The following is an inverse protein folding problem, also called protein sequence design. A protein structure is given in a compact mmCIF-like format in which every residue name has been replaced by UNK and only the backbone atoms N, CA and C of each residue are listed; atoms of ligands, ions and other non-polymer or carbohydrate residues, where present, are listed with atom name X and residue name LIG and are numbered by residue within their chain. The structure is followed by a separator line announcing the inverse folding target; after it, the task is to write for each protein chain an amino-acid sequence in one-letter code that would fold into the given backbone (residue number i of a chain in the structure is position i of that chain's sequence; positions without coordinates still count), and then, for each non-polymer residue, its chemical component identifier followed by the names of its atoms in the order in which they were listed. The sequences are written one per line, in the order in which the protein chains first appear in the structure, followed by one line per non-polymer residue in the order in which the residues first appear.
data_IF_217254049437
#
_entry.id   IF_217254049437
#
_cell.length_a   1.000
_cell.length_b   1.000
_cell.length_c   1.000
_cell.angle_alpha   90.00
_cell.angle_beta   90.00
_cell.angle_gamma   90.00
#
_symmetry.space_group_name_H-M   'P 1'
#
loop_
_entity.id
_entity.type
_entity.pdbx_description
1 polymer ?
#
# COMPACT_ATOMS: atom_id res chain seq x y z
N UNK A 1 67.98 5.28 65.36
CA UNK A 1 66.65 5.99 65.79
C UNK A 1 65.77 5.46 64.38
N UNK A 2 64.72 4.87 64.52
CA UNK A 2 64.20 4.61 63.13
C UNK A 2 62.92 5.63 63.09
N UNK A 3 62.64 5.54 61.85
CA UNK A 3 61.17 6.68 61.39
C UNK A 3 59.86 5.89 60.96
N UNK A 4 59.56 6.01 61.32
CA UNK A 4 57.99 5.35 60.49
C UNK A 4 57.54 5.44 59.38
N UNK A 5 57.64 4.84 58.05
CA UNK A 5 57.02 4.93 57.04
C UNK A 5 55.27 5.15 57.14
N UNK A 6 54.97 6.17 56.60
CA UNK A 6 53.85 6.20 56.14
C UNK A 6 53.25 5.96 54.81
N UNK A 7 52.12 4.63 54.60
CA UNK A 7 51.74 4.12 53.45
C UNK A 7 50.59 4.33 53.54
N UNK A 8 49.98 5.84 52.29
CA UNK A 8 48.67 6.40 52.14
C UNK A 8 48.47 5.50 51.15
N UNK A 9 47.37 4.61 51.32
CA UNK A 9 47.10 3.75 49.83
C UNK A 9 45.67 4.62 49.57
N UNK A 10 46.06 5.28 48.45
CA UNK A 10 45.17 6.07 46.93
C UNK A 10 44.22 4.85 47.05
N UNK A 11 42.65 5.21 46.96
CA UNK A 11 41.56 4.27 46.32
C UNK A 11 41.61 4.40 44.85
N UNK A 12 41.87 3.69 43.83
CA UNK A 12 41.73 3.30 42.71
C UNK A 12 40.43 3.87 41.64
N UNK A 13 39.96 4.94 41.67
CA UNK A 13 38.56 5.38 41.13
C UNK A 13 39.00 4.36 39.85
N UNK A 14 38.42 3.31 39.89
CA UNK A 14 37.89 2.45 38.34
C UNK A 14 36.80 4.13 37.38
N UNK A 15 37.59 4.67 36.54
CA UNK A 15 36.79 5.18 35.49
C UNK A 15 36.36 4.34 34.44
N UNK A 16 35.14 4.02 34.55
CA UNK A 16 34.38 2.74 33.47
C UNK A 16 34.46 3.91 32.38
N UNK A 17 34.95 3.91 31.91
CA UNK A 17 35.21 5.11 29.92
C UNK A 17 34.08 3.85 29.23
N UNK A 18 32.77 3.55 28.95
CA UNK A 18 31.71 3.68 27.88
C UNK A 18 32.59 3.50 26.87
N UNK A 19 33.56 2.96 26.16
CA UNK A 19 33.76 2.86 24.92
C UNK A 19 32.42 2.22 23.86
N UNK A 20 32.03 3.53 23.71
CA UNK A 20 30.71 3.07 22.40
C UNK A 20 31.03 2.69 21.38
N UNK A 21 32.12 1.51 21.21
CA UNK A 21 32.66 1.13 19.64
C UNK A 21 31.05 1.01 19.09
N UNK A 22 30.87 1.78 18.03
CA UNK A 22 29.39 1.75 17.25
C UNK A 22 30.18 1.10 16.06
N UNK A 23 30.37 -0.61 16.06
CA UNK A 23 30.93 -1.16 14.95
C UNK A 23 29.24 -1.33 14.10
N UNK A 24 29.32 -0.56 13.15
CA UNK A 24 28.43 -0.99 12.16
C UNK A 24 28.60 -1.95 11.38
N UNK A 25 28.19 -3.00 11.87
CA UNK A 25 28.05 -4.32 10.63
C UNK A 25 26.89 -4.14 9.65
N UNK A 26 27.95 -3.15 8.85
CA UNK A 26 27.90 -3.44 7.03
C UNK A 26 27.30 -4.94 6.87
N UNK A 27 26.01 -5.07 7.34
CA UNK A 27 24.96 -5.95 6.92
C UNK A 27 25.09 -5.43 5.53
N UNK A 28 25.83 -6.18 4.48
CA UNK A 28 25.39 -6.24 3.01
C UNK A 28 24.03 -5.75 2.82
N UNK A 29 24.05 -4.36 2.28
CA UNK A 29 21.93 -3.84 1.90
C UNK A 29 21.66 -4.87 0.65
N UNK A 30 21.34 -5.91 1.36
CA UNK A 30 20.12 -7.00 0.01
C UNK A 30 19.49 -6.27 -0.97
N UNK A 31 20.17 -6.47 -1.88
CA UNK A 31 19.04 -6.11 -3.25
C UNK A 31 17.60 -6.39 -3.34
N UNK A 32 17.01 -5.04 -3.80
CA UNK A 32 15.67 -5.70 -3.84
C UNK A 32 15.26 -6.87 -4.44
N UNK A 33 14.28 -7.65 -4.54
CA UNK A 33 14.12 -8.54 -4.87
C UNK A 33 12.67 -9.21 -5.06
N UNK A 34 12.57 -9.56 -6.36
CA UNK A 34 11.29 -10.57 -6.47
C UNK A 34 11.88 -12.26 -6.43
N UNK A 35 10.17 -12.74 -5.58
CA UNK A 35 10.20 -14.09 -5.26
C UNK A 35 9.11 -14.57 -5.38
N UNK A 36 9.19 -15.70 -6.63
CA UNK A 36 7.74 -16.52 -6.75
C UNK A 36 7.06 -16.74 -5.47
N UNK A 37 6.24 -17.20 -5.49
CA UNK A 37 5.34 -17.66 -4.30
C UNK A 37 4.48 -18.59 -4.87
N UNK A 38 3.21 -19.61 -4.42
CA UNK A 38 2.51 -20.46 -4.79
C UNK A 38 1.99 -19.58 -5.80
N UNK A 39 1.27 -20.10 -6.67
CA UNK A 39 0.24 -19.72 -7.92
C UNK A 39 -1.48 -19.68 -7.28
N UNK A 40 -2.10 -18.96 -6.88
CA UNK A 40 -3.84 -18.70 -7.49
C UNK A 40 -3.82 -20.09 -7.91
N UNK A 41 -5.59 -20.66 -7.61
CA UNK A 41 -6.08 -21.83 -8.40
C UNK A 41 -6.47 -21.15 -9.84
N UNK A 42 -6.80 -20.05 -9.97
CA UNK A 42 -7.50 -19.29 -11.06
C UNK A 42 -7.09 -18.22 -11.42
N UNK A 43 -6.12 -18.68 -12.54
CA UNK A 43 -5.52 -17.22 -13.71
C UNK A 43 -6.95 -16.45 -13.92
N UNK A 44 -6.30 -15.26 -13.32
CA UNK A 44 -7.32 -13.81 -13.26
C UNK A 44 -6.60 -12.49 -13.96
N UNK A 45 -7.52 -11.55 -14.19
CA UNK A 45 -6.88 -10.27 -14.33
C UNK A 45 -8.56 -9.30 -14.16
N UNK A 46 -8.17 -8.15 -13.68
CA UNK A 46 -9.60 -7.26 -13.76
C UNK A 46 -10.20 -7.68 -12.31
N UNK A 47 -9.61 -8.67 -11.79
CA UNK A 47 -9.77 -8.90 -10.26
C UNK A 47 -8.81 -7.74 -9.05
N UNK A 48 -9.97 -7.89 -7.73
CA UNK A 48 -9.19 -7.18 -6.91
C UNK A 48 -8.81 -8.04 -5.42
N UNK A 49 -8.16 -7.13 -4.98
CA UNK A 49 -6.96 -8.12 -3.92
C UNK A 49 -7.41 -6.62 -2.62
N UNK A 50 -7.02 -7.48 -1.34
CA UNK A 50 -7.42 -6.94 -0.30
C UNK A 50 -7.25 -7.40 1.17
N UNK A 51 -6.52 -6.70 1.79
CA UNK A 51 -5.46 -7.35 2.89
C UNK A 51 -6.64 -7.33 4.09
N UNK A 52 -7.08 -8.56 4.44
CA UNK A 52 -8.02 -8.48 5.93
C UNK A 52 -6.84 -7.96 6.91
N UNK A 53 -7.66 -7.91 8.17
CA UNK A 53 -7.45 -7.54 9.51
C UNK A 53 -6.77 -8.62 10.18
N UNK A 54 -6.87 -10.22 9.95
CA UNK A 54 -5.88 -10.94 9.93
C UNK A 54 -4.67 -11.33 9.06
N UNK A 55 -4.45 -10.93 8.66
CA UNK A 55 -3.12 -10.48 7.74
C UNK A 55 -2.91 -11.46 6.50
N UNK A 56 -4.42 -12.21 6.08
CA UNK A 56 -4.33 -12.92 4.57
C UNK A 56 -4.60 -11.93 3.69
N UNK A 57 -4.59 -12.07 2.55
CA UNK A 57 -5.01 -11.38 1.58
C UNK A 57 -6.31 -12.62 0.29
N UNK A 58 -7.43 -11.41 0.53
CA UNK A 58 -8.78 -12.31 -0.32
C UNK A 58 -9.09 -11.78 -1.32
N UNK A 59 -8.26 -12.70 -2.71
CA UNK A 59 -8.61 -12.42 -4.03
C UNK A 59 -10.27 -12.45 -4.58
N UNK A 60 -10.50 -11.46 -5.24
CA UNK A 60 -12.33 -11.76 -5.57
C UNK A 60 -12.69 -11.34 -7.27
N UNK A 61 -13.29 -12.49 -7.94
CA UNK A 61 -13.41 -12.31 -9.09
C UNK A 61 -12.63 -12.16 -10.23
N UNK A 62 -12.68 -10.80 -11.11
CA UNK A 62 -11.59 -11.08 -12.37
C UNK A 62 -12.60 -11.49 -13.73
N UNK A 63 -11.80 -11.69 -14.98
CA UNK A 63 -11.83 -11.84 -15.93
C UNK A 63 -11.13 -13.37 -16.21
N UNK A 64 -12.07 -14.34 -16.72
CA UNK A 64 -10.76 -15.45 -17.55
C UNK A 64 -10.79 -14.98 -19.33
N UNK A 65 -10.97 -13.65 -19.44
CA UNK A 65 -10.76 -13.23 -21.21
C UNK A 65 -12.40 -12.05 -21.27
N UNK A 66 -12.40 -11.51 -21.62
CA UNK A 66 -13.80 -10.54 -22.34
C UNK A 66 -14.40 -11.54 -23.15
N UNK A 67 -15.98 -11.86 -22.96
CA UNK A 67 -16.59 -10.64 -22.17
C UNK A 67 -17.41 -11.91 -20.41
N UNK A 68 -16.34 -12.26 -20.10
CA UNK A 68 -16.65 -13.80 -19.37
C UNK A 68 -15.78 -12.60 -17.75
N UNK A 69 -16.76 -12.85 -16.55
CA UNK A 69 -16.55 -12.95 -15.50
C UNK A 69 -16.38 -13.66 -14.09
N UNK A 70 -15.71 -13.75 -13.41
CA UNK A 70 -15.53 -14.97 -12.17
C UNK A 70 -16.37 -14.79 -11.18
N UNK A 71 -17.06 -15.33 -10.55
CA UNK A 71 -17.54 -15.46 -8.89
C UNK A 71 -16.50 -15.79 -7.94
N UNK A 72 -15.61 -16.83 -8.19
CA UNK A 72 -14.79 -17.26 -7.43
C UNK A 72 -13.65 -16.06 -6.74
N UNK A 73 -13.35 -17.07 -5.34
CA UNK A 73 -12.15 -16.12 -4.30
C UNK A 73 -11.45 -17.08 -3.80
N UNK A 74 -10.45 -16.29 -3.62
CA UNK A 74 -9.27 -17.52 -3.11
C UNK A 74 -8.18 -16.27 -1.94
N UNK A 75 -7.98 -16.46 -1.06
CA UNK A 75 -7.11 -16.41 0.52
C UNK A 75 -5.74 -16.86 0.09
N UNK A 76 -4.88 -15.94 0.29
CA UNK A 76 -3.29 -15.80 0.19
C UNK A 76 -3.21 -15.63 1.41
N UNK A 77 -2.24 -16.79 1.90
CA UNK A 77 -1.61 -16.69 3.25
C UNK A 77 0.03 -16.32 3.44
N UNK A 78 0.33 -14.70 3.72
CA UNK A 78 1.62 -14.72 3.74
C UNK A 78 2.43 -15.65 4.44
N UNK A 79 2.34 -15.81 5.78
CA UNK A 79 2.85 -16.99 6.56
C UNK A 79 3.94 -18.35 5.82
N UNK A 80 2.53 -18.63 5.12
CA UNK A 80 2.62 -20.14 4.53
C UNK A 80 3.38 -19.91 3.06
N UNK A 81 2.74 -18.61 2.71
CA UNK A 81 3.03 -18.17 0.78
C UNK A 81 1.75 -18.84 0.38
N UNK A 82 0.82 -19.65 0.48
CA UNK A 82 0.06 -20.57 0.02
C UNK A 82 -1.66 -19.90 -0.15
N UNK A 83 -2.14 -20.58 -1.23
CA UNK A 83 -3.14 -20.35 -1.87
C UNK A 83 -4.63 -21.00 -0.96
N UNK A 84 -5.49 -20.31 -0.82
CA UNK A 84 -6.78 -21.82 -0.71
C UNK A 84 -8.05 -20.84 -1.29
N UNK A 85 -8.61 -21.76 -2.00
CA UNK A 85 -9.97 -21.35 -2.50
C UNK A 85 -11.08 -21.59 -1.73
N UNK A 86 -11.82 -20.09 -1.60
CA UNK A 86 -13.40 -19.99 -0.53
C UNK A 86 -14.33 -20.30 -1.13
N UNK A 87 -15.35 -19.83 -0.55
CA UNK A 87 -16.78 -19.77 -1.12
C UNK A 87 -16.76 -18.20 -2.08
N UNK A 88 -17.46 -18.95 -3.12
CA UNK A 88 -17.40 -17.28 -4.09
C UNK A 88 -18.71 -16.78 -3.72
N UNK A 89 -18.10 -15.40 -4.24
CA UNK A 89 -19.36 -14.55 -4.24
C UNK A 89 -21.20 -14.89 -5.49
N UNK A 90 -21.95 -14.29 -5.27
CA UNK A 90 -23.28 -14.94 -5.81
C UNK A 90 -23.25 -14.18 -6.91
N UNK A 91 -22.32 -13.15 -7.43
CA UNK A 91 -22.31 -12.90 -9.12
C UNK A 91 -21.45 -12.67 -9.20
N UNK A 92 -20.72 -13.07 -10.97
CA UNK A 92 -19.38 -13.07 -11.47
C UNK A 92 -19.15 -11.10 -11.75
N UNK A 93 -18.25 -11.37 -11.16
CA UNK A 93 -17.78 -10.04 -11.62
C UNK A 93 -16.45 -9.37 -11.88
N UNK A 94 -15.89 -8.62 -12.74
CA UNK A 94 -14.13 -7.69 -12.95
C UNK A 94 -14.92 -6.51 -13.21
N UNK A 95 -13.77 -5.59 -12.83
CA UNK A 95 -13.68 -4.37 -13.03
C UNK A 95 -14.55 -3.53 -11.65
N UNK A 96 -14.52 -4.64 -11.03
CA UNK A 96 -15.58 -4.15 -9.50
C UNK A 96 -14.37 -3.33 -8.61
N UNK A 97 -14.88 -2.94 -7.30
CA UNK A 97 -14.47 -2.35 -5.93
C UNK A 97 -14.46 -3.62 -5.53
N UNK A 98 -13.08 -3.38 -4.09
CA UNK A 98 -13.25 -3.77 -3.22
C UNK A 98 -12.91 -3.18 -1.97
N UNK A 99 -13.58 -2.85 -1.13
CA UNK A 99 -12.88 -2.07 0.21
C UNK A 99 -13.54 -3.07 1.28
N UNK A 100 -12.20 -3.07 2.59
CA UNK A 100 -12.12 -3.04 3.61
C UNK A 100 -12.89 -1.77 4.76
N UNK A 101 -14.19 -2.72 5.16
CA UNK A 101 -15.46 -1.60 6.20
C UNK A 101 -14.45 -1.72 7.44
N UNK A 102 -14.61 -0.92 7.84
CA UNK A 102 -14.17 -0.92 9.43
C UNK A 102 -14.94 -1.81 10.61
N UNK A 103 -15.63 -2.85 10.41
CA UNK A 103 -16.43 -3.92 10.99
C UNK A 103 -15.28 -5.19 10.49
N UNK A 104 -14.43 -4.84 9.83
CA UNK A 104 -13.98 -5.95 9.23
C UNK A 104 -13.88 -7.23 8.12
N UNK A 105 -15.25 -6.52 7.50
CA UNK A 105 -15.92 -7.09 6.54
C UNK A 105 -15.68 -6.06 4.73
N UNK A 106 -15.72 -7.20 4.16
CA UNK A 106 -15.02 -6.93 2.34
C UNK A 106 -16.33 -6.59 1.94
N UNK A 107 -16.27 -5.28 1.67
CA UNK A 107 -17.72 -5.20 0.48
C UNK A 107 -17.20 -5.16 -1.00
N UNK A 108 -17.76 -5.86 -1.70
CA UNK A 108 -17.31 -5.83 -3.17
C UNK A 108 -19.10 -5.26 -3.59
N UNK A 109 -18.58 -4.39 -4.76
CA UNK A 109 -19.46 -3.71 -5.54
C UNK A 109 -19.69 -3.11 -6.96
N UNK A 110 -20.71 -3.30 -8.07
CA UNK A 110 -20.43 -3.15 -9.30
C UNK A 110 -19.80 -3.88 -10.07
N UNK A 111 -19.02 -2.89 -11.43
CA UNK A 111 -18.50 -3.93 -12.68
C UNK A 111 -18.84 -4.05 -13.24
N UNK A 112 -18.79 -5.60 -13.88
CA UNK A 112 -19.23 -5.93 -15.36
C UNK A 112 -19.22 -7.37 -14.84
N UNK A 113 -20.50 -8.04 -15.14
CA UNK A 113 -20.62 -9.49 -15.05
C UNK A 113 -20.61 -10.15 -16.27
N UNK A 114 -20.48 -11.25 -16.09
CA UNK A 114 -21.03 -12.14 -17.55
C UNK A 114 -21.50 -11.40 -18.54
N UNK A 115 -21.48 -11.49 -19.98
CA UNK A 115 -22.25 -10.52 -21.26
C UNK A 115 -21.62 -9.40 -21.19
N UNK A 116 -20.66 -8.86 -20.46
CA UNK A 116 -20.11 -7.28 -20.08
C UNK A 116 -21.26 -6.20 -19.05
N UNK A 117 -22.52 -6.82 -19.01
CA UNK A 117 -23.40 -6.36 -18.11
C UNK A 117 -23.02 -5.56 -16.95
N UNK A 118 -23.19 -4.30 -16.83
CA UNK A 118 -22.43 -3.10 -15.90
C UNK A 118 -23.57 -3.29 -14.42
N UNK A 119 -23.19 -3.40 -13.39
CA UNK A 119 -23.78 -4.30 -11.88
C UNK A 119 -23.61 -2.93 -11.39
N UNK A 120 -25.03 -3.41 -10.56
CA UNK A 120 -24.92 -2.44 -9.06
C UNK A 120 -25.30 -3.08 -7.94
N UNK A 121 -25.41 -4.34 -8.37
CA UNK A 121 -25.48 -5.32 -6.44
C UNK A 121 -23.92 -5.15 -5.80
N UNK A 122 -23.99 -5.49 -4.91
CA UNK A 122 -23.15 -5.73 -3.42
C UNK A 122 -22.96 -6.64 -2.79
N UNK A 123 -22.28 -6.87 -2.66
CA UNK A 123 -21.93 -8.19 -1.74
C UNK A 123 -20.52 -8.15 -0.47
N UNK A 124 -21.10 -8.65 0.67
CA UNK A 124 -20.23 -8.27 1.89
C UNK A 124 -19.79 -9.59 2.06
N UNK A 125 -18.51 -10.24 2.52
CA UNK A 125 -17.37 -10.93 2.85
C UNK A 125 -16.98 -10.92 4.18
N UNK A 126 -17.85 -11.71 4.64
CA UNK A 126 -17.13 -11.81 6.30
C UNK A 126 -15.80 -13.09 6.81
N UNK A 127 -14.81 -12.78 6.93
CA UNK A 127 -14.06 -13.39 6.95
C UNK A 127 -13.89 -13.92 8.22
N UNK A 128 -14.43 -14.04 9.57
CA UNK A 128 -14.85 -14.64 10.67
C UNK A 128 -15.88 -16.12 10.46
N UNK A 129 -16.44 -16.15 9.04
CA UNK A 129 -17.61 -16.93 8.98
C UNK A 129 -17.39 -17.68 7.47
N UNK A 130 -16.53 -16.73 6.74
CA UNK A 130 -15.80 -17.17 5.11
C UNK A 130 -17.07 -17.05 4.26
N UNK A 131 -18.13 -16.55 4.18
CA UNK A 131 -19.49 -16.28 3.93
C UNK A 131 -19.22 -14.69 3.10
N UNK A 132 -19.99 -15.35 1.95
CA UNK A 132 -20.68 -13.65 0.91
C UNK A 132 -22.11 -13.55 0.92
N UNK A 133 -22.37 -12.77 1.31
CA UNK A 133 -23.76 -12.47 1.89
C UNK A 133 -24.41 -11.08 0.61
N UNK A 134 -25.69 -11.09 0.14
CA UNK A 134 -26.19 -9.68 -0.62
C UNK A 134 -26.02 -8.62 0.32
N UNK A 135 -26.12 -6.86 -0.08
CA UNK A 135 -26.47 -6.31 0.53
C UNK A 135 -27.00 -5.23 -0.28
N UNK A 136 -27.54 -4.19 0.08
CA UNK A 136 -28.42 -3.22 -0.79
C UNK A 136 -27.32 -2.77 -2.15
N UNK A 137 -28.54 -2.48 -3.36
CA UNK A 137 -27.76 -2.13 -4.57
C UNK A 137 -27.52 -0.85 -4.64
N UNK A 138 -26.59 -0.32 -5.43
CA UNK A 138 -26.31 1.07 -5.90
C UNK A 138 -28.09 1.04 -6.76
N UNK A 139 -28.31 2.38 -6.80
CA UNK A 139 -28.85 2.96 -7.73
C UNK A 139 -29.08 2.85 -9.44
N UNK A 140 -27.88 3.23 -9.28
CA UNK A 140 -27.30 3.61 -10.48
C UNK A 140 -26.09 2.14 -10.76
N UNK A 141 -26.09 1.71 -11.98
CA UNK A 141 -25.03 0.30 -12.19
C UNK A 141 -23.93 0.86 -13.11
N UNK A 142 -23.10 0.77 -12.67
CA UNK A 142 -21.29 1.16 -13.03
C UNK A 142 -20.58 0.66 -12.96
N UNK A 143 -19.27 0.80 -14.15
CA UNK A 143 -17.59 0.01 -13.85
C UNK A 143 -17.18 1.62 -13.83
N UNK A 144 -16.05 1.19 -13.40
CA UNK A 144 -14.56 2.53 -14.24
C UNK A 144 -15.34 3.36 -13.41
N UNK A 145 -15.32 3.55 -12.09
CA UNK A 145 -15.46 4.23 -10.71
C UNK A 145 -14.92 4.14 -9.53
N UNK A 146 -15.06 5.02 -9.04
CA UNK A 146 -14.33 4.85 -7.68
C UNK A 146 -14.81 4.35 -6.39
N UNK A 147 -13.82 3.68 -5.15
CA UNK A 147 -14.95 3.58 -4.06
C UNK A 147 -13.63 3.99 -3.05
N UNK A 148 -14.12 4.83 -2.16
CA UNK A 148 -13.62 5.59 -1.14
C UNK A 148 -14.21 4.87 0.35
N UNK A 149 -13.53 4.47 1.49
CA UNK A 149 -14.07 4.46 2.90
C UNK A 149 -13.55 5.99 3.51
N UNK A 150 -14.63 6.24 4.13
CA UNK A 150 -14.68 7.84 4.74
C UNK A 150 -14.21 7.61 6.13
N UNK A 151 -13.74 8.49 6.87
CA UNK A 151 -13.69 8.42 7.71
C UNK A 151 -14.71 8.49 9.05
N UNK A 152 -15.72 8.47 8.68
CA UNK A 152 -17.08 8.10 8.86
C UNK A 152 -17.52 6.87 8.69
N UNK A 153 -17.18 5.83 8.03
CA UNK A 153 -17.15 4.60 8.52
C UNK A 153 -18.35 4.69 6.89
N UNK A 154 -18.89 5.55 6.19
CA UNK A 154 -19.58 5.22 5.11
C UNK A 154 -18.55 5.36 3.82
N UNK A 155 -18.93 4.18 2.11
CA UNK A 155 -18.21 4.34 1.36
C UNK A 155 -18.76 4.84 0.37
N UNK A 156 -17.98 5.38 -0.30
CA UNK A 156 -18.20 6.83 -1.26
C UNK A 156 -17.90 6.13 -2.67
N UNK A 157 -19.04 6.03 -3.37
CA UNK A 157 -18.75 5.88 -5.15
C UNK A 157 -19.01 6.82 -5.89
N UNK A 158 -18.08 6.84 -6.77
CA UNK A 158 -18.32 8.20 -7.48
C UNK A 158 -17.77 8.06 -8.80
N UNK A 159 -18.59 8.22 -9.77
CA UNK A 159 -18.23 8.64 -11.40
C UNK A 159 -18.63 7.24 -11.72
N UNK A 160 -17.95 6.90 -12.90
CA UNK A 160 -17.71 6.00 -13.89
C UNK A 160 -18.75 5.83 -15.14
N UNK A 161 -18.77 4.67 -15.24
CA UNK A 161 -19.43 4.51 -16.52
C UNK A 161 -20.72 3.54 -17.15
N UNK A 162 -22.30 3.94 -17.44
CA UNK A 162 -23.12 3.16 -17.41
C UNK A 162 -24.19 3.63 -18.89
N UNK A 163 -23.07 3.76 -19.97
CA UNK A 163 -23.96 3.71 -21.18
C UNK A 163 -23.45 5.17 -21.29
N UNK A 164 -23.02 6.42 -20.21
CA UNK A 164 -22.44 7.72 -20.21
C UNK A 164 -21.72 7.68 -19.05
N UNK A 165 -20.80 9.15 -19.07
CA UNK A 165 -19.88 9.16 -18.34
C UNK A 165 -20.87 9.79 -16.79
N UNK A 166 -20.72 9.41 -16.11
CA UNK A 166 -21.52 9.52 -14.75
C UNK A 166 -20.90 10.83 -14.10
N UNK A 167 -21.71 11.48 -13.46
CA UNK A 167 -20.91 12.55 -12.56
C UNK A 167 -22.08 12.22 -10.89
N UNK A 168 -22.85 11.27 -11.10
CA UNK A 168 -23.65 10.89 -9.81
C UNK A 168 -22.55 10.14 -9.34
N UNK A 169 -22.76 10.46 -7.67
CA UNK A 169 -22.17 9.59 -6.48
C UNK A 169 -23.21 9.28 -5.45
N UNK A 170 -23.01 8.27 -4.71
CA UNK A 170 -23.84 7.45 -3.71
C UNK A 170 -23.13 7.53 -2.70
N UNK A 171 -23.63 7.48 -1.87
CA UNK A 171 -22.52 6.59 -0.22
C UNK A 171 -23.57 5.48 0.20
N UNK A 172 -22.59 4.52 0.52
CA UNK A 172 -23.48 3.29 1.34
C UNK A 172 -22.88 3.39 2.70
N UNK A 173 -24.00 3.15 3.44
CA UNK A 173 -23.63 2.81 4.96
C UNK A 173 -23.77 1.60 5.58
N UNK A 174 -22.57 1.12 5.76
CA UNK A 174 -22.52 -0.47 6.21
C UNK A 174 -23.86 -0.75 7.67
N UNK A 175 -23.58 0.26 8.40
CA UNK A 175 -24.68 -0.13 9.19
C UNK A 175 -26.11 -0.59 9.18
N UNK A 176 -26.67 0.26 8.18
CA UNK A 176 -28.18 -0.37 7.82
C UNK A 176 -28.21 -0.99 6.47
N UNK A 177 -26.78 -1.21 5.75
CA UNK A 177 -26.71 -1.98 4.48
C UNK A 177 -27.35 -1.28 3.36
N UNK A 178 -27.61 0.40 3.34
CA UNK A 178 -28.37 0.88 2.46
C UNK A 178 -27.66 2.16 1.62
N UNK A 179 -27.80 2.24 0.44
CA UNK A 179 -27.42 3.18 -0.71
C UNK A 179 -28.25 4.54 -0.40
N UNK A 180 -27.53 5.85 -0.22
CA UNK A 180 -28.20 7.10 -0.65
C UNK A 180 -26.90 8.39 -1.35
N UNK A 181 -27.79 8.44 -2.27
CA UNK A 181 -27.51 9.67 -3.30
C UNK A 181 -26.84 10.53 -2.09
N UNK A 182 -25.61 10.49 -2.56
CA UNK A 182 -24.82 12.44 -2.19
C UNK A 182 -25.71 14.16 -2.45
N UNK A 183 -25.90 14.69 -1.83
CA UNK A 183 -26.65 15.57 -1.85
C UNK A 183 -26.61 16.84 -3.02
N UNK A 184 -24.76 16.18 -3.41
CA UNK A 184 -24.69 17.36 -5.21
C UNK A 184 -24.20 15.96 -6.13
N UNK A 185 -23.71 16.30 -7.41
CA UNK A 185 -22.97 15.66 -8.05
C UNK A 185 -21.39 16.30 -8.72
N UNK A 186 -21.04 15.49 -9.39
CA UNK A 186 -19.52 15.92 -9.87
C UNK A 186 -20.08 17.04 -11.29
N UNK A 187 -19.13 18.42 -11.13
CA UNK A 187 -19.42 18.97 -11.92
C UNK A 187 -18.89 18.51 -13.37
N UNK A 188 -18.17 17.58 -13.54
CA UNK A 188 -17.94 16.87 -14.80
C UNK A 188 -18.29 15.54 -14.45
N UNK A 189 -19.06 14.33 -15.68
CA UNK A 189 -19.13 13.10 -15.19
C UNK A 189 -17.61 12.33 -16.47
N UNK A 190 -17.31 11.33 -15.06
CA UNK A 190 -16.27 10.71 -15.76
C UNK A 190 -16.20 9.45 -14.99
N UNK A 191 -15.25 8.92 -16.31
CA UNK A 191 -14.62 7.21 -15.65
C UNK A 191 -13.59 7.17 -15.87
N UNK A 192 -12.71 5.54 -15.49
CA UNK A 192 -11.20 6.06 -15.36
C UNK A 192 -10.70 6.98 -14.67
N UNK A 193 -11.10 7.56 -13.32
CA UNK A 193 -10.44 8.03 -12.38
C UNK A 193 -9.85 7.84 -11.31
N UNK A 194 -9.06 8.50 -10.63
CA UNK A 194 -9.10 8.05 -9.73
C UNK A 194 -9.75 9.02 -8.05
N UNK A 195 -9.56 8.83 -7.11
CA UNK A 195 -10.27 9.17 -5.85
C UNK A 195 -9.32 8.60 -4.64
N UNK A 196 -9.06 9.83 -3.75
CA UNK A 196 -7.86 9.67 -2.75
C UNK A 196 -8.36 10.60 -1.37
N UNK A 197 -8.94 10.14 -0.19
CA UNK A 197 -9.05 9.94 0.78
C UNK A 197 -7.74 11.10 1.63
N UNK A 198 -8.30 12.32 1.29
CA UNK A 198 -7.38 13.21 1.94
C UNK A 198 -7.43 13.50 3.79
N UNK A 199 -5.93 13.92 4.25
CA UNK A 199 -5.94 13.77 5.79
C UNK A 199 -7.03 15.08 6.52
N UNK A 200 -7.65 15.90 5.48
CA UNK A 200 -8.61 16.81 6.02
C UNK A 200 -10.00 15.91 6.07
N UNK A 201 -9.90 14.68 5.27
CA UNK A 201 -11.95 14.15 5.20
C UNK A 201 -12.07 14.12 4.03
N UNK A 202 -11.79 15.00 3.03
CA UNK A 202 -12.53 15.62 1.91
C UNK A 202 -11.94 14.20 0.92
N UNK A 203 -12.51 14.30 -0.07
CA UNK A 203 -12.34 13.01 -0.95
C UNK A 203 -11.64 13.88 -2.35
N UNK A 204 -10.73 13.65 -2.72
CA UNK A 204 -10.02 14.01 -3.92
C UNK A 204 -10.37 13.22 -5.41
N UNK A 205 -10.93 13.76 -6.30
CA UNK A 205 -11.17 12.90 -7.35
C UNK A 205 -10.33 13.67 -8.73
N UNK A 206 -9.89 13.16 -9.31
CA UNK A 206 -8.80 13.64 -10.40
C UNK A 206 -8.46 13.03 -11.95
N UNK A 207 -8.97 13.44 -12.49
CA UNK A 207 -8.41 13.09 -14.13
C UNK A 207 -10.10 12.61 -14.74
N UNK A 208 -9.68 11.58 -15.84
CA UNK A 208 -10.51 10.52 -15.89
C UNK A 208 -10.76 10.34 -17.66
N UNK A 209 -11.75 9.93 -18.03
CA UNK A 209 -12.43 10.36 -19.49
C UNK A 209 -13.52 10.98 -18.72
N UNK A 210 -14.17 11.67 -19.69
CA UNK A 210 -15.53 12.49 -19.87
C UNK A 210 -16.15 12.47 -21.35
N UNK A 211 -17.10 13.86 -21.39
CA UNK A 211 -17.74 14.00 -22.20
C UNK A 211 -18.22 15.78 -22.50
N UNK A 212 -17.16 16.69 -23.48
CA UNK A 212 -17.32 17.56 -23.27
C UNK A 212 -18.29 17.24 -25.16
N UNK A 213 -19.57 17.96 -24.98
CA UNK A 213 -19.88 17.91 -26.07
C UNK A 213 -19.54 18.69 -27.75
N UNK A 214 -19.62 18.20 -28.96
CA UNK A 214 -19.68 16.11 -29.45
C UNK A 214 -18.56 15.42 -28.87
N UNK A 215 -17.15 15.44 -28.34
CA UNK A 215 -16.06 14.93 -28.24
C UNK A 215 -15.94 14.24 -26.63
N UNK A 216 -15.58 12.97 -26.94
CA UNK A 216 -15.14 12.23 -25.51
C UNK A 216 -13.72 12.76 -25.20
N UNK A 217 -13.32 13.20 -23.95
CA UNK A 217 -11.90 13.97 -23.26
C UNK A 217 -11.49 12.83 -22.85
N UNK A 218 -10.25 13.43 -22.47
CA UNK A 218 -9.03 13.00 -20.92
C UNK A 218 -9.38 14.10 -20.21
N UNK A 219 -8.90 14.11 -18.97
CA UNK A 219 -9.57 15.22 -18.23
C UNK A 219 -8.34 15.47 -17.49
N UNK A 220 -8.32 16.89 -17.53
CA UNK A 220 -7.09 17.04 -16.44
C UNK A 220 -7.46 17.81 -15.13
N UNK A 221 -8.96 17.77 -14.59
CA UNK A 221 -9.58 18.61 -14.07
C UNK A 221 -9.51 17.91 -12.94
N UNK A 222 -9.36 18.35 -11.82
CA UNK A 222 -10.17 17.50 -10.21
C UNK A 222 -10.95 18.42 -9.54
N UNK A 223 -11.90 17.60 -8.57
CA UNK A 223 -13.07 18.01 -8.04
C UNK A 223 -12.82 17.21 -6.40
N UNK A 224 -13.85 18.24 -5.58
CA UNK A 224 -13.52 17.57 -4.19
C UNK A 224 -14.82 17.47 -3.40
N UNK A 225 -15.11 15.92 -2.85
CA UNK A 225 -16.53 15.94 -2.28
C UNK A 225 -15.98 16.19 -0.48
N UNK A 226 -16.87 16.63 0.09
CA UNK A 226 -17.16 17.22 1.31
C UNK A 226 -17.82 16.38 1.78
N UNK A 227 -17.63 15.41 2.95
CA UNK A 227 -18.19 14.02 3.19
C UNK A 227 -19.60 15.28 4.60
N UNK A 228 -18.57 16.24 5.19
CA UNK A 228 -19.41 17.18 6.19
C UNK A 228 -20.89 17.76 5.54
N UNK A 229 -20.55 18.05 4.30
CA UNK A 229 -21.60 19.13 3.91
C UNK A 229 -22.06 18.64 3.13
N UNK A 230 -21.58 17.50 1.71
CA UNK A 230 -22.32 16.46 1.04
C UNK A 230 -21.86 17.22 -0.40
N UNK A 231 -21.36 17.83 -0.34
CA UNK A 231 -21.24 18.75 -1.80
C UNK A 231 -19.70 18.96 -2.40
N UNK A 232 -20.28 18.81 -3.52
CA UNK A 232 -18.57 19.30 -4.57
C UNK A 232 -18.30 20.24 -4.75
N UNK A 233 -16.86 20.31 -4.84
CA UNK A 233 -16.50 21.48 -5.26
C UNK A 233 -15.38 21.53 -6.51
N UNK A 234 -14.91 22.21 -7.49
CA UNK A 234 -14.32 21.78 -8.24
C UNK A 234 -13.10 22.69 -7.96
N UNK A 235 -11.94 21.70 -8.13
CA UNK A 235 -10.40 22.52 -8.00
C UNK A 235 -10.27 23.20 -9.20
N UNK A 236 -10.27 24.63 -9.03
CA UNK A 236 -9.35 25.92 -10.19
C UNK A 236 -8.01 24.85 -11.03
N UNK A 237 -7.15 24.72 -10.12
CA UNK A 237 -6.23 24.46 -10.44
C UNK A 237 -6.26 22.90 -11.39
N UNK A 238 -5.66 22.91 -12.55
CA UNK A 238 -5.99 21.64 -12.97
C UNK A 238 -4.48 21.23 -12.59
N UNK A 239 -4.43 19.43 -13.25
CA UNK A 239 -3.12 18.56 -13.52
C UNK A 239 -2.51 19.57 -15.09
N UNK A 240 -1.39 19.30 -15.31
CA UNK A 240 -0.54 19.66 -15.98
C UNK A 240 -0.83 18.82 -17.35
N UNK A 241 -1.19 17.28 -16.92
CA UNK A 241 -1.37 16.55 -17.98
C UNK A 241 -2.67 15.88 -17.99
N UNK A 242 -3.79 15.80 -18.80
CA UNK A 242 -4.77 15.53 -18.77
C UNK A 242 -4.43 13.48 -18.82
N UNK A 243 -4.95 12.95 -18.16
CA UNK A 243 -4.93 10.96 -17.62
C UNK A 243 -6.24 10.56 -17.32
N UNK A 244 -6.55 9.99 -17.54
CA UNK A 244 -7.38 8.93 -17.50
C UNK A 244 -6.45 6.95 -17.21
N UNK A 245 -7.08 6.39 -16.45
CA UNK A 245 -6.38 4.98 -16.02
C UNK A 245 -5.01 4.73 -15.10
N UNK A 246 -5.16 6.08 -14.84
CA UNK A 246 -3.99 6.59 -14.28
C UNK A 246 -3.86 6.36 -12.99
N UNK A 247 -2.92 6.32 -11.56
CA UNK A 247 -2.29 6.08 -10.65
C UNK A 247 -2.62 7.33 -9.60
N UNK A 248 -3.00 7.10 -8.27
CA UNK A 248 -2.99 7.97 -7.59
C UNK A 248 -2.57 7.56 -6.24
N UNK A 249 -2.02 8.17 -5.39
CA UNK A 249 -1.60 7.77 -4.26
C UNK A 249 -0.96 9.05 -3.18
N UNK A 250 -2.05 8.37 -1.87
CA UNK A 250 -1.52 9.43 -0.85
C UNK A 250 -0.23 9.16 0.09
N UNK A 251 0.44 9.78 -0.07
CA UNK A 251 2.49 9.70 0.33
C UNK A 251 1.94 10.17 2.44
N UNK A 252 3.06 9.85 2.64
CA UNK A 252 2.93 9.97 4.04
C UNK A 252 3.42 11.63 4.51
N UNK A 253 3.40 12.42 3.50
CA UNK A 253 3.30 13.98 3.56
C UNK A 253 2.24 14.79 3.33
N UNK A 254 1.26 14.27 3.23
CA UNK A 254 -0.35 14.38 2.93
C UNK A 254 -0.31 14.95 1.53
N UNK A 255 0.66 14.67 0.67
CA UNK A 255 0.44 15.28 -0.76
C UNK A 255 0.04 13.89 -1.11
N UNK A 256 -0.72 14.18 -2.57
CA UNK A 256 -1.12 13.15 -3.62
C UNK A 256 -0.16 13.04 -4.25
N UNK A 257 0.44 12.18 -4.73
CA UNK A 257 0.96 11.58 -6.18
C UNK A 257 0.14 11.01 -7.68
N UNK A 258 0.20 11.24 -8.59
CA UNK A 258 -0.38 11.32 -9.56
C UNK A 258 0.41 11.12 -10.65
N UNK A 259 0.16 9.63 -11.35
CA UNK A 259 1.01 8.92 -12.43
C UNK A 259 0.91 8.07 -13.57
N UNK A 260 1.44 8.27 -14.33
CA UNK A 260 1.15 7.32 -15.95
C UNK A 260 -0.27 7.74 -16.07
N UNK A 261 -0.82 7.00 -16.74
CA UNK A 261 -1.89 6.87 -17.72
C UNK A 261 -2.11 7.16 -19.08
N UNK A 262 -3.16 7.29 -19.43
CA UNK A 262 -3.83 7.74 -21.34
C UNK A 262 -4.18 9.56 -21.21
N UNK A 263 -3.61 9.61 -21.78
CA UNK A 263 -3.55 11.29 -21.91
C UNK A 263 -4.40 11.84 -22.96
N UNK A 264 -4.33 11.14 -24.07
CA UNK A 264 -5.30 11.49 -25.56
C UNK A 264 -5.49 10.00 -25.67
N UNK A 265 -6.17 9.83 -26.75
CA UNK A 265 -6.86 9.01 -27.58
C UNK A 265 -5.31 7.76 -28.16
N UNK A 266 -4.45 8.80 -28.14
CA UNK A 266 -3.17 8.04 -29.23
C UNK A 266 -1.91 7.70 -28.29
N UNK A 267 -1.87 8.36 -26.85
CA UNK A 267 -0.85 8.60 -26.04
C UNK A 267 -0.76 7.78 -25.01
N UNK A 268 0.11 7.68 -24.29
CA UNK A 268 -0.08 7.02 -22.57
C UNK A 268 1.10 8.47 -22.46
N UNK A 269 1.10 8.58 -21.00
CA UNK A 269 2.04 9.39 -19.95
C UNK A 269 2.65 9.17 -19.20
N UNK A 270 4.63 9.05 -18.57
CA UNK A 270 5.51 8.79 -17.90
C UNK A 270 5.69 9.60 -17.12
N UNK A 271 4.82 10.82 -17.36
CA UNK A 271 5.19 12.01 -15.88
C UNK A 271 3.92 11.99 -14.71
N UNK A 272 4.45 12.60 -13.69
CA UNK A 272 4.10 12.54 -12.11
C UNK A 272 3.73 13.75 -12.07
N UNK A 273 2.90 14.22 -11.21
CA UNK A 273 2.47 15.32 -10.22
C UNK A 273 2.20 15.11 -8.99
N UNK A 274 1.84 16.18 -8.27
CA UNK A 274 2.07 16.38 -6.89
C UNK A 274 0.64 16.88 -6.41
N UNK A 275 -0.30 16.59 -6.15
CA UNK A 275 -1.78 17.86 -5.51
C UNK A 275 -0.99 17.98 -3.72
N UNK A 276 -1.02 19.21 -3.60
CA UNK A 276 -1.16 19.75 -1.94
C UNK A 276 -2.19 20.28 -1.87
N UNK A 277 -2.68 19.46 -0.95
CA UNK A 277 -4.40 19.83 -0.29
C UNK A 277 -4.18 21.06 0.67
N UNK A 278 -3.22 21.32 0.84
CA UNK A 278 -3.31 22.44 1.67
C UNK A 278 -3.72 24.03 0.58
N UNK A 279 -3.28 23.91 -0.41
CA UNK A 279 -3.09 25.21 -1.63
C UNK A 279 -3.41 24.50 -3.13
N UNK A 280 -4.19 23.38 -3.24
CA UNK A 280 -4.86 22.79 -4.20
C UNK A 280 -4.28 23.09 -5.28
N UNK A 281 -2.77 23.09 -5.19
CA UNK A 281 -1.87 23.50 -6.58
C UNK A 281 -1.19 22.19 -7.03
N UNK A 282 -0.86 21.92 -8.12
CA UNK A 282 0.09 20.78 -8.38
C UNK A 282 1.07 21.48 -9.15
N UNK A 283 2.06 20.48 -8.95
CA UNK A 283 3.73 20.38 -9.21
C UNK A 283 3.40 19.15 -10.08
N UNK A 284 5.01 19.36 -10.86
CA UNK A 284 5.47 18.14 -11.53
C UNK A 284 6.50 17.54 -10.62
N UNK A 285 7.01 15.89 -10.99
CA UNK A 285 7.77 15.56 -9.72
C UNK A 285 8.78 14.48 -10.79
N UNK A 286 9.15 15.04 -11.92
CA UNK A 286 9.79 14.34 -12.85
C UNK A 286 8.90 13.31 -13.57
N UNK A 287 9.34 12.41 -14.19
CA UNK A 287 8.79 11.02 -15.09
C UNK A 287 9.69 9.54 -14.73
N UNK A 288 9.14 8.66 -15.00
CA UNK A 288 9.58 7.49 -14.69
C UNK A 288 10.43 7.24 -15.56
N UNK A 289 10.82 7.69 -16.02
CA UNK A 289 11.87 7.66 -17.91
C UNK A 289 11.48 6.73 -18.78
N UNK A 290 12.11 6.83 -20.30
CA UNK A 290 11.64 6.00 -21.37
C UNK A 290 11.32 4.45 -20.81
N UNK A 291 10.67 3.74 -20.93
CA UNK A 291 10.24 2.54 -21.09
C UNK A 291 8.77 1.98 -20.10
N UNK A 292 8.28 3.47 -19.76
CA UNK A 292 7.07 3.22 -18.43
C UNK A 292 6.12 4.08 -18.69
N UNK A 293 6.03 4.15 -19.94
CA UNK A 293 5.27 5.33 -20.69
C UNK A 293 3.81 4.92 -20.69
N UNK A 294 3.64 3.91 -20.39
CA UNK A 294 1.93 3.15 -20.09
C UNK A 294 1.72 2.62 -18.76
N UNK A 295 1.44 3.32 -17.63
CA UNK A 295 1.20 3.06 -16.36
C UNK A 295 -0.67 2.24 -15.92
N UNK A 296 -0.79 1.77 -17.58
CA UNK A 296 -1.99 1.65 -17.40
C UNK A 296 -2.74 0.17 -17.02
N UNK A 297 -3.36 0.70 -16.14
CA UNK A 297 -3.62 -0.78 -14.67
C UNK A 297 -2.46 -0.63 -14.17
N UNK A 298 -1.50 -0.36 -13.75
CA UNK A 298 -0.16 -0.69 -12.86
C UNK A 298 -0.69 0.11 -11.45
N UNK A 299 -0.77 -1.23 -10.29
CA UNK A 299 -0.74 -0.38 -9.27
C UNK A 299 -0.03 -0.12 -8.70
N UNK A 300 -0.12 1.10 -7.91
CA UNK A 300 1.31 2.08 -7.04
C UNK A 300 0.59 1.77 -5.43
N UNK A 301 2.08 1.20 -5.18
CA UNK A 301 1.93 0.27 -3.20
C UNK A 301 3.12 1.57 -2.74
N UNK A 302 2.38 2.15 -1.65
CA UNK A 302 3.17 3.25 -0.33
C UNK A 302 4.04 1.99 0.36
N UNK A 303 5.30 2.23 0.37
CA UNK A 303 6.13 1.28 1.33
C UNK A 303 6.42 1.99 2.61
N UNK A 304 6.40 0.76 3.64
CA UNK A 304 6.71 1.26 5.12
C UNK A 304 7.63 2.38 5.01
N UNK A 305 8.68 2.14 4.24
CA UNK A 305 9.45 3.84 4.12
C UNK A 305 9.25 4.90 3.56
N UNK A 306 7.71 4.82 3.20
CA UNK A 306 7.45 6.21 2.65
C UNK A 306 7.79 5.61 0.81
N UNK A 307 8.30 5.19 0.86
CA UNK A 307 8.71 5.33 -1.04
C UNK A 307 7.54 4.48 -1.43
N UNK A 308 7.43 4.94 -3.12
CA UNK A 308 6.08 4.41 -3.76
C UNK A 308 6.43 3.30 -4.79
N UNK A 309 6.20 2.05 -4.55
CA UNK A 309 6.69 0.87 -5.94
C UNK A 309 5.68 1.00 -6.68
N UNK A 310 6.21 0.61 -8.08
CA UNK A 310 5.45 0.72 -9.03
C UNK A 310 5.92 -0.77 -9.99
N UNK A 311 5.62 -1.74 -10.47
CA UNK A 311 6.22 -2.61 -10.52
C UNK A 311 4.91 -3.68 -12.29
N UNK A 312 5.83 -3.63 -13.38
CA UNK A 312 4.83 -4.08 -14.28
C UNK A 312 4.33 -3.12 -15.19
N UNK A 313 3.02 -3.37 -15.83
CA UNK A 313 2.68 -2.90 -16.43
C UNK A 313 2.75 -2.59 -17.88
N UNK A 314 1.95 -1.94 -19.20
CA UNK A 314 2.08 -2.58 -20.54
C UNK A 314 2.09 -0.83 -21.01
N UNK A 315 2.65 -1.22 -22.68
CA UNK A 315 2.68 -0.16 -23.66
C UNK A 315 1.94 -0.94 -24.71
N UNK A 316 0.99 -0.37 -25.62
CA UNK A 316 -0.22 -0.79 -26.18
C UNK A 316 0.20 0.62 -27.51
N UNK A 317 0.72 0.07 -28.25
CA UNK A 317 0.83 0.66 -30.03
C UNK A 317 -0.21 0.84 -30.28
N UNK A 318 -0.46 2.36 -30.41
CA UNK A 318 -2.15 2.44 -31.28
C UNK A 318 -2.02 2.21 -32.62
N UNK A 319 -0.82 2.56 -33.34
CA UNK A 319 -0.81 2.12 -34.77
C UNK A 319 -1.10 0.98 -35.14
N UNK A 320 -1.34 -0.06 -33.95
CA UNK A 320 -1.40 -1.44 -34.64
C UNK A 320 -0.01 -2.48 -34.50
N UNK A 321 0.92 -2.25 -33.66
CA UNK A 321 1.86 -2.37 -32.51
C UNK A 321 1.30 -3.49 -31.99
N UNK A 322 2.29 -4.38 -31.64
CA UNK A 322 2.13 -5.54 -30.52
C UNK A 322 2.70 -4.83 -28.87
N UNK A 323 1.31 -4.93 -27.89
CA UNK A 323 1.73 -4.91 -26.79
C UNK A 323 3.28 -5.27 -26.30
N UNK A 324 3.78 -4.37 -25.24
CA UNK A 324 4.79 -4.71 -24.28
C UNK A 324 4.60 -4.69 -23.56
N UNK A 325 5.05 -5.61 -22.84
CA UNK A 325 4.39 -6.40 -21.51
C UNK A 325 5.70 -6.20 -20.45
N UNK A 326 5.92 -5.24 -19.03
CA UNK A 326 7.06 -4.89 -18.26
C UNK A 326 7.07 -5.68 -17.55
N UNK A 327 8.26 -5.98 -17.00
CA UNK A 327 8.41 -6.91 -15.71
C UNK A 327 9.42 -6.07 -14.85
N UNK A 328 10.06 -4.53 -14.93
CA UNK A 328 10.66 -3.74 -14.56
C UNK A 328 9.58 -2.84 -13.29
N UNK A 329 11.03 -2.56 -12.62
CA UNK A 329 9.96 -1.83 -11.03
C UNK A 329 10.85 -0.64 -10.60
N UNK A 330 10.04 0.21 -9.96
CA UNK A 330 10.33 1.63 -9.99
C UNK A 330 10.05 1.99 -8.62
N UNK A 331 10.57 2.43 -8.25
CA UNK A 331 10.53 3.12 -6.64
C UNK A 331 10.54 4.80 -6.87
N UNK A 332 9.54 5.62 -6.10
CA UNK A 332 9.54 7.05 -6.35
C UNK A 332 9.57 7.51 -4.66
N UNK A 333 10.53 8.15 -4.80
CA UNK A 333 11.23 8.83 -3.35
C UNK A 333 10.52 10.53 -3.37
N UNK A 334 9.29 10.45 -1.89
CA UNK A 334 8.93 11.89 -2.13
C UNK A 334 9.45 12.40 -0.92
N UNK A 335 10.63 12.36 -0.44
CA UNK A 335 11.80 13.30 -0.05
C UNK A 335 12.06 14.21 -0.62
N UNK A 336 12.29 13.64 -2.43
CA UNK A 336 14.00 14.83 -2.92
C UNK A 336 12.84 14.68 -4.78
N UNK A 337 11.86 14.19 -4.61
CA UNK A 337 10.94 13.70 -5.54
C UNK A 337 11.35 12.67 -7.60
N UNK A 338 12.65 12.13 -6.90
CA UNK A 338 13.20 11.48 -7.70
C UNK A 338 12.88 10.11 -7.57
N UNK A 339 13.02 9.05 -9.01
CA UNK A 339 12.44 7.97 -9.72
C UNK A 339 13.77 7.21 -9.82
N UNK A 340 13.86 5.47 -9.35
CA UNK A 340 15.10 4.79 -9.69
C UNK A 340 14.53 3.28 -9.46
N UNK A 341 15.19 3.35 -10.78
CA UNK A 341 14.49 1.71 -11.63
C UNK A 341 15.45 0.60 -10.65
N UNK A 342 14.46 0.00 -9.74
CA UNK A 342 15.48 -1.05 -9.42
C UNK A 342 15.82 -2.13 -9.99
N UNK A 343 16.98 -2.79 -9.53
CA UNK A 343 17.92 -3.78 -9.87
C UNK A 343 16.85 -5.23 -10.17
N UNK A 344 15.88 -5.50 -9.30
CA UNK A 344 15.29 -6.55 -9.48
C UNK A 344 13.98 -6.33 -10.33
N UNK A 345 13.53 -7.34 -10.94
CA UNK A 345 12.73 -7.09 -12.20
C UNK A 345 11.60 -8.37 -11.77
N UNK A 346 10.30 -7.89 -12.05
CA UNK A 346 9.55 -9.34 -11.90
C UNK A 346 9.45 -10.42 -12.78
N UNK A 347 8.95 -11.59 -12.33
CA UNK A 347 10.05 -12.79 -12.89
C UNK A 347 9.00 -13.37 -14.20
N UNK A 348 7.76 -12.75 -14.10
CA UNK A 348 6.49 -12.78 -15.18
C UNK A 348 6.27 -11.06 -15.61
N UNK A 349 6.51 -10.71 -16.97
CA UNK A 349 5.93 -9.21 -17.46
C UNK A 349 4.66 -9.29 -17.10
N UNK A 350 4.24 -8.33 -16.55
CA UNK A 350 2.34 -8.40 -16.69
C UNK A 350 1.93 -6.85 -15.90
N UNK A 351 0.43 -6.75 -16.62
CA UNK A 351 -0.20 -5.90 -16.33
C UNK A 351 -1.96 -5.90 -15.89
N UNK A 352 -2.71 -5.09 -15.09
CA UNK A 352 -4.07 -5.30 -14.71
C UNK A 352 -3.82 -6.53 -13.62
N UNK A 353 -2.97 -6.45 -12.66
CA UNK A 353 -2.80 -7.15 -11.96
C UNK A 353 -3.22 -6.44 -10.53
N UNK A 354 -2.64 -6.56 -9.23
CA UNK A 354 -2.49 -6.50 -8.14
C UNK A 354 -2.00 -6.41 -7.34
N UNK A 355 -1.06 -5.36 -6.44
CA UNK A 355 -0.74 -5.12 -5.43
C UNK A 355 -0.69 -4.51 -4.22
N UNK A 356 -0.53 -5.53 -3.04
CA UNK A 356 -0.97 -5.59 -2.02
C UNK A 356 -0.07 -5.68 -1.16
N UNK A 357 0.18 -4.19 -0.05
CA UNK A 357 1.08 -4.53 0.64
C UNK A 357 0.94 -5.44 2.06
N UNK A 358 1.21 -6.28 2.72
CA UNK A 358 1.55 -7.27 3.78
C UNK A 358 1.76 -6.59 4.64
N UNK A 359 1.26 -7.30 5.74
CA UNK A 359 2.02 -6.73 7.55
C UNK A 359 3.09 -7.13 7.47
N UNK A 360 3.82 -7.81 6.85
CA UNK A 360 5.45 -7.88 7.22
C UNK A 360 6.37 -6.82 5.85
N UNK A 361 5.41 -5.74 5.40
CA UNK A 361 6.65 -5.08 4.82
C UNK A 361 6.75 -5.14 2.97
N UNK A 362 6.52 -6.72 3.04
CA UNK A 362 6.78 -6.92 1.27
C UNK A 362 5.30 -7.05 0.44
N UNK A 363 5.57 -7.05 -0.64
CA UNK A 363 4.07 -6.26 -1.49
C UNK A 363 4.07 -7.84 -2.52
N UNK A 364 2.98 -8.33 -1.90
CA UNK A 364 2.23 -9.15 -3.12
C UNK A 364 1.71 -8.74 -4.19
N UNK A 365 2.19 -9.54 -5.45
CA UNK A 365 1.81 -8.41 -6.79
C UNK A 365 1.02 -10.16 -7.24
N UNK A 366 -0.32 -10.08 -7.32
CA UNK A 366 -0.90 -11.52 -7.82
C UNK A 366 -1.79 -11.16 -9.55
N UNK A 367 -1.55 -12.41 -10.17
CA UNK A 367 -2.02 -12.05 -11.38
C UNK A 367 -2.36 -11.19 -12.72
N UNK A 368 -3.09 -10.93 -13.02
CA UNK A 368 -2.95 -10.07 -14.61
C UNK A 368 -3.11 -10.32 -15.29
N UNK A 369 -2.56 -10.07 -16.47
CA UNK A 369 -2.32 -10.72 -18.11
C UNK A 369 -1.15 -10.11 -18.75
N UNK A 370 -0.31 -11.31 -19.24
CA UNK A 370 0.90 -11.42 -19.95
C UNK A 370 0.61 -11.20 -21.12
N UNK A 371 1.92 -11.46 -22.53
CA UNK A 371 2.20 -11.97 -23.51
C UNK A 371 1.32 -13.26 -24.13
N UNK A 372 2.02 -14.09 -22.90
CA UNK A 372 0.85 -15.54 -23.42
C UNK A 372 -0.48 -15.43 -22.30
N UNK A 373 -1.37 -14.56 -22.50
CA UNK A 373 -2.31 -14.73 -21.78
C UNK A 373 -2.79 -14.41 -20.10
N UNK A 374 -3.83 -14.56 -19.07
CA UNK A 374 -3.82 -14.63 -18.01
C UNK A 374 -2.95 -15.05 -17.09
N UNK A 375 -2.81 -14.97 -16.40
CA UNK A 375 -1.45 -15.32 -14.68
C UNK A 375 -2.66 -15.83 -13.84
N UNK A 376 -1.92 -16.97 -13.43
CA UNK A 376 -2.49 -17.44 -11.61
C UNK A 376 -1.15 -16.81 -11.11
N UNK A 377 0.14 -16.55 -12.03
CA UNK A 377 1.29 -16.52 -10.61
C UNK A 377 1.17 -15.51 -10.25
N UNK A 378 1.93 -15.29 -9.06
CA UNK A 378 2.06 -14.06 -7.88
C UNK A 378 3.51 -14.03 -7.03
N UNK A 379 4.15 -13.40 -7.16
CA UNK A 379 5.26 -12.61 -6.56
C UNK A 379 5.21 -12.16 -5.64
N UNK A 380 6.23 -11.77 -4.49
CA UNK A 380 6.60 -11.11 -3.64
C UNK A 380 7.47 -10.30 -3.47
N UNK A 381 7.43 -9.16 -3.90
CA UNK A 381 8.40 -7.87 -3.82
C UNK A 381 8.87 -7.89 -2.34
N UNK A 382 10.48 -8.03 -2.35
CA UNK A 382 10.89 -7.69 -0.88
C UNK A 382 11.77 -6.00 -0.58
N UNK A 383 10.88 -5.29 -0.56
CA UNK A 383 12.11 -3.88 -0.81
C UNK A 383 13.55 -4.31 0.03
N UNK A 384 14.29 -3.99 -0.21
CA UNK A 384 15.53 -3.63 0.95
C UNK A 384 14.83 -2.61 1.47
N UNK A 385 15.05 -3.56 2.62
CA UNK A 385 14.61 -2.00 3.76
C UNK A 385 15.94 -0.98 3.85
N UNK A 386 15.43 -0.17 2.69
CA UNK A 386 15.93 1.35 2.86
C UNK A 386 16.80 0.95 3.89
N UNK A 387 17.86 1.08 4.40
CA UNK A 387 18.68 1.18 5.52
C UNK A 387 17.44 1.54 6.90
N UNK A 388 16.90 0.27 7.63
CA UNK A 388 16.17 0.59 8.56
C UNK A 388 16.77 1.39 9.30
N UNK A 389 16.37 2.47 9.49
CA UNK A 389 17.30 3.84 10.07
C UNK A 389 18.02 2.98 11.48
N UNK A 390 19.18 2.88 11.88
CA UNK A 390 19.28 1.70 12.69
C UNK A 390 19.14 2.19 13.93
N UNK A 391 17.85 0.92 14.93
CA UNK A 391 17.05 1.29 15.91
C UNK A 391 18.45 2.17 16.48
N UNK A 392 18.65 3.16 16.89
CA UNK A 392 19.23 3.73 18.09
C UNK A 392 18.92 3.69 19.35
N UNK A 393 19.23 2.80 19.92
CA UNK A 393 19.34 2.63 21.79
C UNK A 393 19.41 3.78 22.27
N UNK A 394 18.67 4.44 22.64
CA UNK A 394 18.50 5.94 23.12
C UNK A 394 18.74 5.87 24.79
N UNK A 395 19.18 6.97 25.42
CA UNK A 395 19.05 7.09 27.26
C UNK A 395 19.20 5.10 27.81
N UNK A 396 20.64 5.13 27.46
CA UNK A 396 21.09 3.57 28.25
C UNK A 396 20.98 3.87 29.32
N UNK A 397 20.38 3.20 30.48
CA UNK A 397 20.58 3.98 32.00
C UNK A 397 20.60 2.39 32.86
N UNK A 398 21.33 2.44 33.71
CA UNK A 398 21.87 1.34 34.74
C UNK A 398 20.72 1.91 36.00
N UNK A 399 19.84 1.02 36.11
CA UNK A 399 18.81 1.50 37.30
C UNK A 399 19.30 1.64 39.12
N UNK A 400 18.89 1.64 39.80
CA UNK A 400 19.32 1.55 40.92
C UNK A 400 19.31 0.28 41.71
N UNK A 401 17.92 -0.30 40.84
CA UNK A 401 17.52 -2.02 40.63
C UNK A 401 19.03 -3.03 40.81
N UNK A 402 19.67 -2.48 39.61
CA UNK A 402 20.89 -2.80 38.81
C UNK A 402 20.66 -2.91 37.37
N UNK A 403 19.63 -3.43 37.50
CA UNK A 403 18.71 -3.85 36.21
C UNK A 403 19.08 -2.68 34.92
N UNK A 404 19.21 -2.86 33.70
CA UNK A 404 19.51 -2.34 32.36
C UNK A 404 18.22 -1.37 31.61
N UNK A 405 18.01 -0.40 31.62
CA UNK A 405 17.31 -0.01 30.37
C UNK A 405 17.65 0.96 29.13
N UNK A 406 16.70 0.68 28.36
CA UNK A 406 17.02 1.58 27.12
C UNK A 406 15.55 1.91 26.25
N UNK A 407 15.75 3.05 25.59
CA UNK A 407 14.50 3.43 24.55
C UNK A 407 14.84 3.55 23.38
N UNK A 408 13.70 3.42 22.53
CA UNK A 408 14.22 3.72 20.73
C UNK A 408 12.81 4.04 20.49
N UNK A 409 13.03 5.30 19.28
CA UNK A 409 11.78 5.46 18.42
C UNK A 409 11.36 4.82 17.34
N UNK A 410 10.25 4.69 16.73
CA UNK A 410 10.18 3.99 15.73
C UNK A 410 8.59 4.15 15.19
N UNK A 411 8.00 3.54 14.18
CA UNK A 411 6.72 3.40 14.01
C UNK A 411 5.49 2.66 14.94
N UNK A 412 4.70 3.70 14.99
CA UNK A 412 3.80 3.12 16.23
C UNK A 412 3.03 1.75 16.34
N UNK A 413 2.92 1.15 16.72
CA UNK A 413 1.96 -0.44 16.95
C UNK A 413 2.85 -1.36 16.39
N UNK A 414 4.00 -1.35 16.09
CA UNK A 414 5.25 -2.25 15.82
C UNK A 414 5.74 -3.36 16.58
N UNK A 415 5.27 -4.35 16.89
CA UNK A 415 5.80 -5.54 18.07
C UNK A 415 7.80 -5.57 17.77
N UNK A 416 8.69 -5.59 19.05
CA UNK A 416 9.61 -5.72 18.86
C UNK A 416 10.15 -6.69 20.21
N UNK A 417 11.00 -7.58 19.88
CA UNK A 417 11.89 -8.61 21.27
C UNK A 417 12.98 -8.19 21.43
N UNK A 418 13.44 -8.06 22.82
CA UNK A 418 15.01 -7.47 23.07
C UNK A 418 15.80 -8.80 22.89
N UNK A 419 16.51 -9.17 21.91
CA UNK A 419 17.91 -10.36 22.81
C UNK A 419 18.84 -9.64 23.17
N UNK A 420 19.81 -10.58 24.35
CA UNK A 420 21.13 -10.27 24.39
C UNK A 420 22.11 -11.36 24.51
N UNK A 421 23.64 -10.73 24.31
CA UNK A 421 24.76 -11.85 24.65
C UNK A 421 25.65 -11.17 24.91
N UNK A 422 26.42 -12.53 25.73
CA UNK A 422 28.50 -11.70 26.24
C UNK A 422 29.40 -11.92 24.97
N UNK A 423 28.86 -12.37 23.71
CA UNK A 423 29.61 -12.35 22.62
C UNK A 423 29.08 -11.78 21.59
N UNK A 424 29.40 -10.93 20.95
CA UNK A 424 28.98 -10.17 19.54
C UNK A 424 29.26 -10.90 18.24
N UNK A 425 30.46 -11.79 18.64
CA UNK A 425 30.58 -12.81 17.35
C UNK A 425 29.91 -13.78 17.00
N UNK A 426 28.46 -14.24 17.96
CA UNK A 426 27.65 -15.20 17.56
C UNK A 426 26.78 -14.93 16.94
N UNK A 427 26.25 -15.63 15.69
CA UNK A 427 25.16 -15.48 14.94
C UNK A 427 24.03 -14.85 15.75
N UNK A 428 22.88 -14.00 15.06
CA UNK A 428 21.89 -13.75 15.67
C UNK A 428 20.97 -14.55 16.63
N UNK A 429 20.29 -15.85 15.95
CA UNK A 429 20.33 -16.87 16.16
C UNK A 429 20.31 -17.64 17.55
N UNK A 430 21.58 -17.34 17.92
CA UNK A 430 22.34 -17.99 18.98
C UNK A 430 22.24 -16.75 20.85
N UNK A 431 21.30 -15.76 20.03
CA UNK A 431 21.05 -14.46 20.71
C UNK A 431 20.28 -15.14 22.13
N UNK A 432 20.11 -14.61 23.75
CA UNK A 432 18.92 -14.65 24.38
C UNK A 432 18.02 -13.84 24.09
N UNK A 433 16.93 -14.34 24.09
CA UNK A 433 15.57 -14.02 24.12
C UNK A 433 14.98 -13.43 25.31
N UNK A 434 15.25 -12.40 25.48
CA UNK A 434 14.74 -11.26 26.59
C UNK A 434 12.95 -11.26 26.89
N UNK A 435 12.60 -11.00 25.98
CA UNK A 435 11.23 -10.62 25.92
C UNK A 435 10.30 -9.57 24.95
N UNK A 436 9.35 -9.29 25.18
CA UNK A 436 9.01 -8.32 24.02
C UNK A 436 9.19 -7.32 24.55
N UNK A 437 9.45 -5.94 23.65
CA UNK A 437 9.67 -4.14 23.88
C UNK A 437 7.88 -3.99 24.49
N UNK A 438 8.19 -3.07 25.38
CA UNK A 438 6.71 -2.31 25.36
C UNK A 438 6.68 -0.96 24.87
N UNK A 439 5.85 -0.48 24.16
CA UNK A 439 5.83 0.73 23.88
C UNK A 439 4.65 1.45 24.73
N UNK A 440 5.26 2.72 24.85
CA UNK A 440 5.12 3.50 26.39
C UNK A 440 3.90 4.52 25.99
N UNK A 441 4.02 5.22 24.57
CA UNK A 441 3.71 6.13 23.79
C UNK A 441 3.31 5.59 22.86
N UNK A 442 3.01 5.94 21.41
CA UNK A 442 2.84 6.27 20.22
C UNK A 442 4.32 6.44 19.50
N UNK A 443 5.16 5.46 19.06
CA UNK A 443 6.56 5.35 18.50
C UNK A 443 7.34 5.20 19.60
N UNK A 444 7.44 5.20 21.02
CA UNK A 444 8.54 5.37 21.79
C UNK A 444 8.49 3.87 22.44
N UNK A 445 9.20 3.38 22.48
CA UNK A 445 9.37 2.07 22.77
C UNK A 445 10.72 1.78 23.99
N UNK A 446 10.49 0.72 24.95
CA UNK A 446 11.16 0.82 26.29
C UNK A 446 11.32 -0.58 26.28
N UNK A 447 12.55 -0.82 26.79
CA UNK A 447 13.27 -2.09 27.29
C UNK A 447 14.12 -1.94 28.75
N UNK A 448 13.16 -3.32 29.30
CA UNK A 448 14.22 -3.40 31.05
C UNK A 448 14.80 -4.73 30.77
N UNK A 449 15.73 -4.73 30.73
CA UNK A 449 16.81 -6.11 31.29
C UNK A 449 16.99 -6.08 32.91
N UNK A 450 16.34 -6.83 33.66
CA UNK A 450 16.15 -7.01 35.08
C UNK A 450 17.66 -8.06 35.61
N UNK A 451 17.89 -9.04 34.57
CA UNK A 451 18.99 -9.88 34.53
C UNK A 451 20.40 -9.36 34.29
N UNK A 452 20.76 -8.18 34.01
CA UNK A 452 21.31 -6.92 33.88
C UNK A 452 22.68 -6.86 35.12
N UNK A 453 22.09 -6.99 36.07
CA UNK A 453 22.99 -7.33 37.32
C UNK A 453 23.88 -8.53 37.36
N UNK A 454 23.87 -9.47 36.50
CA UNK A 454 24.52 -10.73 37.01
C UNK A 454 25.27 -11.09 35.88
N UNK A 455 25.68 -10.16 34.67
CA UNK A 455 26.15 -9.79 33.41
C UNK A 455 27.30 -8.76 33.39
N UNK A 456 28.48 -8.77 33.52
CA UNK A 456 29.45 -7.76 33.57
C UNK A 456 29.94 -7.08 32.03
N UNK A 457 29.41 -7.57 30.94
CA UNK A 457 29.32 -7.61 29.80
C UNK A 457 27.95 -8.34 28.92
N UNK A 458 27.21 -7.17 28.50
CA UNK A 458 25.92 -7.56 27.97
C UNK A 458 25.77 -7.26 26.94
N UNK A 459 25.31 -7.40 25.42
CA UNK A 459 24.77 -6.63 24.17
C UNK A 459 23.53 -6.72 23.57
N UNK A 460 23.44 -5.67 24.07
CA UNK A 460 21.76 -5.84 23.39
C UNK A 460 20.91 -5.67 21.89
N UNK A 461 20.37 -6.64 20.85
CA UNK A 461 19.72 -6.31 19.80
C UNK A 461 18.28 -6.43 19.57
N UNK A 462 17.51 -5.77 19.13
CA UNK A 462 16.10 -5.24 18.83
C UNK A 462 15.83 -5.88 18.14
N UNK A 463 14.91 -6.83 17.72
CA UNK A 463 14.36 -7.74 16.44
C UNK A 463 12.96 -7.11 16.59
N UNK A 464 12.66 -6.74 15.24
CA UNK A 464 10.92 -6.85 14.68
C UNK A 464 10.73 -8.24 14.43
N UNK A 465 9.22 -9.06 14.42
CA UNK A 465 8.91 -9.71 13.68
C UNK A 465 9.19 -10.64 12.68
#
# INVERSE_FOLDING_TARGET
MKTPSNNKTLPLALALTALALSSSIIQSAGADSFAITDPMKTLRSGHTATLLTNGQVIVAGGSPGYPGAYSSTELYNPTTGTWTEINAMNIARTTHTATLLTNGQVMVVGGRGNGNIVLSSAELYNPVTGTWTNTGAMTTARSDYTATLLDNGKVLIAGGYSGSYLSSAELYDPASGTWTPTSGAMHTGRSAHTATLLPNGKVLVTGGQGFVSPYNVYLSSAELYDPASGTWTTNNNLMHTTRAYHTAILLKNGKVLVMGGQADSTQYTSTAELYNPATGTWTDTGSSGAGFDDYHGCPATLLTDGQVLIAGGNYRNFSGGLSIFFSSAQLYNPTNGTWTTTTAVLNTARYVHTATLLANGKVLIAGGSATNGLLASAELYNPVNGTASPIILSNPTKLPSGAFQFGFNYTPGVTFTALATTNVSLSSSNWTLLGSVTEMSPGQFRFTDPQATNNPRRFYRIRSP
#
